data_IF_210250081271
#
_entry.id   IF_210250081271
#
_cell.length_a   1.000
_cell.length_b   1.000
_cell.length_c   1.000
_cell.angle_alpha   90.00
_cell.angle_beta   90.00
_cell.angle_gamma   90.00
#
_symmetry.space_group_name_H-M   'P 1'
#
loop_
_entity.id
_entity.type
_entity.pdbx_description
1 polymer ?
#
# COMPACT_ATOMS: atom_id res chain seq x y z
N UNK A 1 -11.62 61.94 -23.90
CA UNK A 1 -11.80 60.95 -22.77
C UNK A 1 -12.14 59.81 -23.69
N UNK A 2 -11.96 58.64 -23.39
CA UNK A 2 -12.72 57.55 -23.70
C UNK A 2 -11.67 56.65 -22.97
N UNK A 3 -12.28 56.05 -21.92
CA UNK A 3 -11.87 55.06 -21.36
C UNK A 3 -12.53 54.03 -21.32
N UNK A 4 -12.15 53.02 -22.06
CA UNK A 4 -12.21 51.28 -22.56
C UNK A 4 -12.20 50.69 -21.87
N UNK A 5 -12.82 50.56 -20.86
CA UNK A 5 -13.18 49.24 -19.51
C UNK A 5 -13.40 48.14 -19.96
N UNK A 6 -11.97 47.21 -19.94
CA UNK A 6 -11.67 45.92 -20.23
C UNK A 6 -11.71 45.07 -19.32
N UNK A 7 -13.17 44.53 -19.30
CA UNK A 7 -13.51 43.90 -18.13
C UNK A 7 -12.49 42.52 -18.58
N UNK A 8 -11.67 42.13 -17.82
CA UNK A 8 -11.10 40.68 -17.63
C UNK A 8 -11.70 39.93 -16.97
N UNK A 9 -12.66 39.15 -17.60
CA UNK A 9 -13.60 37.82 -16.44
C UNK A 9 -11.91 36.90 -16.34
N UNK A 10 -11.83 37.19 -15.28
CA UNK A 10 -10.84 36.19 -14.39
C UNK A 10 -11.41 34.58 -14.62
N UNK A 11 -11.07 33.72 -15.04
CA UNK A 11 -11.77 32.47 -15.31
C UNK A 11 -11.02 31.75 -14.18
N UNK A 12 -11.54 31.98 -13.14
CA UNK A 12 -11.64 30.98 -11.85
C UNK A 12 -11.87 29.25 -12.30
N UNK A 13 -10.63 28.42 -12.51
CA UNK A 13 -10.79 27.03 -13.15
C UNK A 13 -10.54 26.74 -11.50
N UNK A 14 -11.79 25.96 -11.39
CA UNK A 14 -12.22 25.17 -10.06
C UNK A 14 -11.29 24.21 -10.19
N UNK A 15 -10.50 24.28 -9.39
CA UNK A 15 -9.39 22.65 -9.36
C UNK A 15 -10.14 21.86 -8.38
N UNK A 16 -11.02 20.93 -9.24
CA UNK A 16 -11.55 19.91 -8.62
C UNK A 16 -10.29 18.65 -8.49
N UNK A 17 -9.61 18.30 -7.54
CA UNK A 17 -8.91 16.84 -7.14
C UNK A 17 -8.64 17.47 -5.92
N UNK A 18 -8.91 16.24 -5.02
CA UNK A 18 -8.52 14.64 -5.51
C UNK A 18 -9.39 13.98 -5.17
N UNK A 19 -9.57 12.97 -5.96
CA UNK A 19 -10.09 11.60 -5.92
C UNK A 19 -10.23 10.87 -4.51
N UNK A 20 -11.00 10.77 -3.85
CA UNK A 20 -11.49 10.04 -2.16
C UNK A 20 -9.89 8.70 -2.00
N UNK A 21 -9.64 9.28 -1.01
CA UNK A 21 -8.40 8.33 -0.06
C UNK A 21 -9.32 7.27 -1.01
N UNK A 22 -8.22 5.90 -2.27
CA UNK A 22 -8.94 4.60 -2.48
C UNK A 22 -8.17 4.06 -0.67
N UNK A 23 -8.82 4.03 0.17
CA UNK A 23 -8.41 3.09 1.36
C UNK A 23 -8.88 1.82 0.99
N UNK A 24 -7.42 1.40 0.60
CA UNK A 24 -7.68 -0.35 0.22
C UNK A 24 -8.86 -1.20 1.44
N UNK A 25 -9.70 -1.71 0.92
CA UNK A 25 -10.73 -2.24 2.19
C UNK A 25 -9.49 -3.16 2.79
N UNK A 26 -9.08 -3.75 2.99
CA UNK A 26 -8.51 -4.77 3.88
C UNK A 26 -9.06 -6.17 4.01
N UNK A 27 -10.46 -6.18 4.15
CA UNK A 27 -11.82 -7.73 4.56
C UNK A 27 -11.19 -8.26 3.34
N UNK A 28 -10.75 -7.62 1.96
CA UNK A 28 -11.20 -8.43 0.72
C UNK A 28 -10.11 -9.58 0.72
N UNK A 29 -8.98 -9.25 1.30
CA UNK A 29 -7.51 -9.98 0.94
C UNK A 29 -7.11 -11.38 2.43
N UNK A 30 -8.15 -10.57 4.05
CA UNK A 30 -8.25 -11.85 4.46
C UNK A 30 -8.14 -13.03 4.27
N UNK A 31 -7.38 -14.13 4.85
CA UNK A 31 -7.09 -15.58 4.51
C UNK A 31 -6.47 -15.31 3.24
N UNK A 32 -6.50 -14.96 2.55
CA UNK A 32 -5.87 -15.21 0.87
C UNK A 32 -4.79 -15.42 1.18
N UNK A 33 -4.26 -16.43 -0.16
CA UNK A 33 -2.53 -16.79 -0.15
C UNK A 33 -2.06 -15.36 -0.48
N UNK A 34 -1.11 -14.83 0.09
CA UNK A 34 -0.45 -13.74 0.66
C UNK A 34 0.72 -13.60 -0.91
N UNK A 35 1.00 -14.50 -2.23
CA UNK A 35 1.65 -14.32 -3.56
C UNK A 35 0.62 -13.83 -4.39
N UNK A 36 -0.72 -14.06 -4.26
CA UNK A 36 -2.17 -13.60 -4.72
C UNK A 36 -2.11 -12.23 -4.55
N UNK A 37 -2.30 -11.60 -3.78
CA UNK A 37 -2.80 -10.72 -2.94
C UNK A 37 -1.62 -9.66 -3.57
N UNK A 38 0.03 -10.43 -3.13
CA UNK A 38 0.95 -9.36 -3.77
C UNK A 38 1.39 -9.39 -5.64
N UNK A 39 0.90 -10.34 -5.79
CA UNK A 39 0.95 -10.33 -7.24
C UNK A 39 -0.25 -9.83 -7.89
N UNK A 40 -2.07 -9.14 -7.32
CA UNK A 40 -2.64 -8.31 -7.91
C UNK A 40 -2.37 -6.28 -7.46
N UNK A 41 -1.50 -6.72 -6.22
CA UNK A 41 -1.19 -5.30 -5.88
C UNK A 41 -0.66 -4.49 -6.62
N UNK A 42 0.53 -5.48 -7.01
CA UNK A 42 2.19 -4.95 -8.07
C UNK A 42 1.21 -4.70 -9.35
N UNK A 43 0.25 -5.65 -9.79
CA UNK A 43 -0.49 -5.45 -11.02
C UNK A 43 -1.51 -4.05 -11.13
N UNK A 44 -1.68 -3.55 -10.17
CA UNK A 44 -2.25 -2.37 -9.69
C UNK A 44 -1.64 -1.10 -9.37
N UNK A 45 -0.11 -1.82 -9.76
CA UNK A 45 0.88 -0.53 -9.67
C UNK A 45 1.24 -0.30 -8.26
N UNK A 46 0.87 -0.67 -7.15
CA UNK A 46 1.86 -1.28 -5.47
C UNK A 46 2.61 -1.40 -5.93
N UNK A 47 3.98 -0.83 -5.08
CA UNK A 47 5.21 -1.23 -4.90
C UNK A 47 5.51 -2.09 -3.56
N UNK A 48 6.27 -2.98 -3.25
CA UNK A 48 6.93 -3.47 -2.45
C UNK A 48 7.47 -2.24 -1.50
N UNK A 49 6.95 -2.15 0.03
CA UNK A 49 8.17 -1.07 0.55
C UNK A 49 9.50 -2.41 0.91
N UNK A 50 10.59 -1.49 0.64
CA UNK A 50 11.89 -2.22 0.70
C UNK A 50 12.41 -2.59 2.17
N UNK A 51 12.62 -3.57 2.77
CA UNK A 51 13.62 -4.12 3.60
C UNK A 51 14.25 -3.48 4.19
N UNK A 52 14.32 -2.61 5.60
CA UNK A 52 15.35 -1.92 5.75
C UNK A 52 16.66 -2.81 6.96
N UNK A 53 17.76 -2.33 7.15
CA UNK A 53 19.03 -2.60 7.62
C UNK A 53 18.78 -2.60 9.22
N UNK A 54 18.55 -4.17 9.38
CA UNK A 54 18.74 -4.73 10.78
C UNK A 54 17.21 -5.72 10.53
N UNK A 55 16.39 -5.67 9.71
CA UNK A 55 15.32 -6.40 9.89
C UNK A 55 15.46 -7.93 9.87
N UNK A 56 15.01 -8.98 10.13
CA UNK A 56 14.99 -10.27 10.25
C UNK A 56 14.02 -10.34 8.45
N UNK A 57 14.17 -11.27 7.72
CA UNK A 57 13.59 -11.82 6.54
C UNK A 57 12.94 -12.94 7.12
N UNK A 58 11.63 -13.14 6.56
CA UNK A 58 10.99 -14.37 6.87
C UNK A 58 11.78 -15.56 6.33
N UNK A 59 11.92 -15.49 5.24
CA UNK A 59 12.95 -16.20 4.34
C UNK A 59 13.43 -15.79 3.27
N UNK A 60 14.52 -16.80 2.25
CA UNK A 60 15.18 -16.68 0.94
C UNK A 60 14.19 -16.49 -0.07
N UNK A 61 12.88 -16.81 0.43
CA UNK A 61 11.69 -17.46 -0.87
C UNK A 61 11.35 -16.21 -0.72
N UNK A 62 10.54 -15.31 0.22
CA UNK A 62 10.18 -13.84 0.73
C UNK A 62 10.98 -12.80 1.31
N UNK A 63 11.87 -12.51 1.06
CA UNK A 63 12.57 -11.88 1.49
C UNK A 63 12.23 -10.37 1.80
N UNK A 64 11.19 -10.02 1.08
CA UNK A 64 10.26 -8.80 1.52
C UNK A 64 9.39 -9.18 2.88
N UNK A 65 8.94 -9.94 3.29
CA UNK A 65 8.28 -10.41 4.00
C UNK A 65 9.47 -9.82 5.99
N UNK A 66 9.18 -9.42 6.44
CA UNK A 66 9.82 -9.02 8.05
C UNK A 66 9.50 -9.60 9.12
N UNK A 67 10.06 -10.25 9.94
CA UNK A 67 9.68 -11.37 11.02
C UNK A 67 10.33 -9.93 12.39
N UNK A 68 9.66 -10.15 13.35
CA UNK A 68 9.90 -9.67 14.87
C UNK A 68 10.82 -10.68 15.48
N UNK A 69 11.67 -10.83 16.67
CA UNK A 69 12.73 -11.48 17.02
C UNK A 69 11.91 -12.49 18.01
N UNK A 70 12.28 -13.72 18.05
CA UNK A 70 11.96 -14.39 19.28
C UNK A 70 10.15 -15.08 19.16
N UNK A 71 10.02 -16.15 19.90
CA UNK A 71 8.94 -17.73 19.39
C UNK A 71 7.62 -17.00 19.01
N UNK A 72 7.34 -15.64 19.14
CA UNK A 72 5.98 -14.78 18.92
C UNK A 72 6.15 -13.69 18.07
N UNK A 73 7.00 -13.88 17.24
CA UNK A 73 7.57 -12.76 16.08
C UNK A 73 6.13 -12.40 15.30
N UNK A 74 5.51 -11.06 14.98
CA UNK A 74 4.60 -11.23 14.00
C UNK A 74 5.86 -10.76 12.88
N UNK A 75 5.40 -11.53 11.74
CA UNK A 75 5.72 -11.33 10.17
C UNK A 75 4.88 -10.63 9.63
N UNK A 76 5.49 -9.27 8.87
CA UNK A 76 4.55 -8.32 8.18
C UNK A 76 5.49 -8.09 7.04
N UNK A 77 4.28 -7.74 5.73
CA UNK A 77 4.95 -7.17 4.44
C UNK A 77 4.52 -5.86 4.28
N UNK A 78 5.06 -4.85 3.57
CA UNK A 78 3.69 -3.30 3.43
C UNK A 78 4.46 -3.43 1.80
N UNK A 79 3.42 -2.76 1.40
CA UNK A 79 2.97 -2.08 -0.44
C UNK A 79 2.49 -0.78 -0.01
N UNK A 80 3.22 0.12 -0.76
CA UNK A 80 2.89 1.55 -1.07
C UNK A 80 2.38 2.03 -2.62
N UNK A 81 1.43 2.81 -2.60
CA UNK A 81 0.96 3.56 -4.10
C UNK A 81 1.15 4.86 -3.57
N UNK A 82 1.81 5.43 -3.63
CA UNK A 82 2.03 6.93 -3.16
C UNK A 82 0.61 7.84 -3.87
N UNK A 83 0.35 8.56 -2.67
CA UNK A 83 0.37 8.57 -1.13
C UNK A 83 -0.07 7.38 0.07
N UNK A 84 -0.20 6.73 -0.65
CA UNK A 84 -0.95 5.49 0.70
C UNK A 84 0.07 4.39 0.77
N UNK A 85 -0.25 3.63 1.97
CA UNK A 85 0.11 2.34 1.73
C UNK A 85 -0.37 1.60 3.12
N UNK A 86 0.18 0.42 2.74
CA UNK A 86 -0.34 -0.74 3.68
C UNK A 86 0.16 -1.81 4.21
N UNK A 87 0.51 -2.48 5.13
CA UNK A 87 1.07 -3.21 5.37
C UNK A 87 0.34 -4.16 5.99
N UNK A 88 0.49 -5.63 5.86
CA UNK A 88 -0.13 -6.98 6.39
C UNK A 88 0.99 -7.67 7.10
N UNK A 89 -0.02 -8.32 7.93
CA UNK A 89 0.38 -9.48 8.78
C UNK A 89 0.19 -11.13 7.82
N UNK A 90 1.32 -11.85 7.95
CA UNK A 90 1.17 -13.09 7.30
C UNK A 90 1.56 -13.95 7.99
N UNK A 91 0.73 -15.46 7.83
CA UNK A 91 1.08 -16.19 8.82
C UNK A 91 1.63 -18.03 7.68
N UNK A 92 2.19 -18.72 8.37
CA UNK A 92 2.22 -19.50 7.42
C UNK A 92 0.73 -20.67 7.97
N UNK A 93 0.53 -20.96 6.57
CA UNK A 93 -1.15 -22.33 6.75
C UNK A 93 -0.39 -23.04 5.47
N UNK A 94 -0.72 -24.73 5.84
CA UNK A 94 -0.17 -25.31 5.10
C UNK A 94 0.81 -24.59 3.56
N UNK A 95 2.07 -24.87 4.04
CA UNK A 95 3.53 -24.53 3.47
C UNK A 95 3.02 -23.46 2.27
N UNK A 96 2.20 -22.24 2.70
CA UNK A 96 1.84 -20.86 2.15
C UNK A 96 1.77 -19.96 3.06
N UNK A 97 1.82 -18.58 2.58
CA UNK A 97 1.77 -17.67 3.30
C UNK A 97 0.30 -17.00 2.79
N UNK A 98 -0.63 -16.37 4.35
CA UNK A 98 -1.47 -16.10 3.92
C UNK A 98 -1.78 -14.89 4.76
N UNK A 99 -2.86 -13.98 4.44
CA UNK A 99 -3.18 -12.45 4.84
C UNK A 99 -3.86 -12.81 6.89
N UNK A 100 -3.31 -12.54 7.44
CA UNK A 100 -4.15 -12.85 8.94
C UNK A 100 -4.45 -11.11 8.70
N UNK A 101 -3.73 -10.26 9.09
CA UNK A 101 -4.76 -8.75 9.77
C UNK A 101 -4.13 -7.68 9.08
N UNK A 102 -4.57 -6.71 9.11
CA UNK A 102 -4.15 -5.33 8.98
C UNK A 102 -3.05 -5.08 9.71
N UNK A 103 -1.57 -4.78 9.56
CA UNK A 103 -0.69 -4.78 10.73
C UNK A 103 -1.13 -3.23 11.34
#
# INVERSE_FOLDING_TARGET
MRFQFAIVLAAVCAMTVPAAANDIDFSQFKGKAYEAVKHDLLAKGWQLVPHQEGDISYSQQYPEVTCGSGSMAICSVGFRHKPHSVAFIVVESNDQLIIAEEY
#
